data_IF_480596379956
#
_entry.id   IF_480596379956
#
_cell.length_a   1.000
_cell.length_b   1.000
_cell.length_c   1.000
_cell.angle_alpha   90.00
_cell.angle_beta   90.00
_cell.angle_gamma   90.00
#
_symmetry.space_group_name_H-M   'P 1'
#
loop_
_entity.id
_entity.type
_entity.pdbx_description
1 polymer ?
#
# COMPACT_ATOMS: atom_id res chain seq x y z
N UNK A 1 25.88 14.48 5.07
CA UNK A 1 25.46 14.04 4.07
C UNK A 1 24.00 12.99 4.77
N UNK A 2 23.15 12.79 4.21
CA UNK A 2 22.02 12.60 4.76
C UNK A 2 21.51 10.96 4.63
N UNK A 3 21.94 10.25 5.16
CA UNK A 3 22.59 9.05 5.07
C UNK A 3 20.45 8.79 5.24
N UNK A 4 19.98 8.95 3.72
CA UNK A 4 18.42 8.54 3.48
C UNK A 4 18.60 7.03 4.18
N UNK A 5 18.88 5.97 5.17
CA UNK A 5 18.21 4.83 5.50
C UNK A 5 16.57 4.84 4.63
N UNK A 6 17.00 4.75 3.62
CA UNK A 6 15.62 4.19 2.87
C UNK A 6 15.29 2.90 3.63
N UNK A 7 14.64 2.80 4.83
CA UNK A 7 13.20 2.05 5.44
C UNK A 7 13.08 1.14 4.27
N UNK A 8 13.42 0.08 4.45
CA UNK A 8 13.22 -1.22 3.66
C UNK A 8 11.79 -0.96 3.25
N UNK A 9 10.92 -0.71 3.58
CA UNK A 9 10.01 -0.34 4.17
C UNK A 9 9.14 0.42 2.87
N UNK A 10 10.68 1.87 2.49
CA UNK A 10 9.55 2.46 1.38
C UNK A 10 9.77 2.30 0.42
N UNK A 11 10.77 1.37 0.40
CA UNK A 11 11.13 1.17 -1.08
C UNK A 11 10.17 -0.31 -1.76
N UNK A 12 9.76 -0.87 -1.05
CA UNK A 12 8.87 -1.83 -0.42
C UNK A 12 7.56 -1.32 -0.58
N UNK A 13 6.70 -0.19 -0.30
CA UNK A 13 6.10 0.86 -0.09
C UNK A 13 5.57 1.18 -1.79
N UNK A 14 6.58 1.88 -2.28
CA UNK A 14 6.84 1.96 -3.75
C UNK A 14 6.44 1.26 -4.46
N UNK A 15 7.17 -0.01 -4.49
CA UNK A 15 6.77 -1.16 -5.22
C UNK A 15 5.04 -1.55 -5.20
N UNK A 16 4.47 -1.80 -4.26
CA UNK A 16 3.41 -2.12 -3.77
C UNK A 16 2.44 -1.10 -4.17
N UNK A 17 2.34 0.03 -4.25
CA UNK A 17 1.84 1.32 -4.95
C UNK A 17 1.96 1.03 -6.11
N UNK A 18 3.48 1.18 -6.83
CA UNK A 18 3.04 0.71 -8.03
C UNK A 18 2.21 -0.68 -8.99
N UNK A 19 2.71 -1.58 -8.56
CA UNK A 19 1.90 -2.48 -8.60
C UNK A 19 0.15 -2.38 -8.10
N UNK A 20 -0.10 -2.25 -7.18
CA UNK A 20 -1.37 -1.60 -7.20
C UNK A 20 -1.91 -0.76 -8.23
N UNK A 21 -1.67 0.24 -8.26
CA UNK A 21 -1.97 0.75 -9.44
C UNK A 21 -2.32 0.11 -11.36
N UNK A 22 -1.13 -0.52 -11.15
CA UNK A 22 -0.83 -1.13 -12.42
C UNK A 22 -2.16 -2.43 -12.47
N UNK A 23 -2.83 -2.78 -11.36
CA UNK A 23 -4.02 -3.58 -11.32
C UNK A 23 -5.01 -2.70 -11.14
N UNK A 24 -5.30 -1.34 -11.10
CA UNK A 24 -6.39 -0.55 -11.03
C UNK A 24 -6.77 -0.10 -9.44
N UNK A 25 -5.57 -0.14 -8.92
CA UNK A 25 -5.95 -0.05 -7.12
C UNK A 25 -4.88 1.07 -6.34
N UNK A 26 -5.48 1.81 -5.52
CA UNK A 26 -4.65 2.56 -5.11
C UNK A 26 -4.50 2.63 -3.59
N UNK A 27 -3.48 2.28 -2.87
CA UNK A 27 -3.06 1.96 -1.74
C UNK A 27 -3.01 3.31 -0.85
N UNK A 28 -3.45 3.23 -0.03
CA UNK A 28 -4.09 4.61 0.99
C UNK A 28 -3.45 4.29 2.86
N UNK A 29 -2.87 4.79 3.48
CA UNK A 29 -2.62 4.94 4.68
C UNK A 29 -3.97 5.73 5.22
N UNK A 30 -5.13 4.82 6.54
CA UNK A 30 -5.68 5.35 7.16
C UNK A 30 -5.62 6.60 8.12
N UNK A 31 -6.16 7.22 7.69
CA UNK A 31 -5.61 8.63 8.90
C UNK A 31 -5.73 8.42 10.76
N UNK A 32 -7.04 7.69 10.30
CA UNK A 32 -7.75 7.31 12.01
C UNK A 32 -7.01 5.90 12.94
N UNK A 33 -6.00 5.10 11.79
CA UNK A 33 -5.68 4.03 12.20
C UNK A 33 -4.31 4.06 11.91
N UNK A 34 -3.15 4.56 13.37
CA UNK A 34 -1.73 4.24 12.95
C UNK A 34 -1.63 2.94 12.36
N UNK A 35 -0.80 2.65 11.03
CA UNK A 35 -0.79 1.33 10.42
C UNK A 35 -1.87 0.47 9.98
N UNK A 36 -2.86 1.03 9.34
CA UNK A 36 -3.58 1.12 8.84
C UNK A 36 -3.51 0.81 7.16
N UNK A 37 -3.31 -0.16 6.48
CA UNK A 37 -3.27 -0.28 5.08
C UNK A 37 -4.74 -0.32 4.35
N UNK A 38 -5.15 0.64 3.44
CA UNK A 38 -6.85 -0.05 2.77
C UNK A 38 -6.01 0.09 1.26
N UNK A 39 -6.42 -0.71 0.32
CA UNK A 39 -6.45 -0.84 -1.32
C UNK A 39 -7.96 -0.35 -1.79
N UNK A 40 -7.92 0.53 -2.12
CA UNK A 40 -9.11 0.99 -3.08
C UNK A 40 -9.20 0.89 -4.23
N UNK A 41 -10.03 0.99 -4.92
CA UNK A 41 -10.42 0.83 -6.19
C UNK A 41 -10.25 2.45 -6.67
N UNK A 42 -9.41 2.31 -7.96
CA UNK A 42 -9.05 3.36 -8.89
C UNK A 42 -10.05 4.58 -9.23
N UNK A 43 -11.40 3.60 -9.78
CA UNK A 43 -12.47 4.40 -10.52
C UNK A 43 -13.24 4.96 -9.89
N UNK A 44 -13.42 4.21 -8.95
CA UNK A 44 -14.90 4.45 -8.00
C UNK A 44 -14.48 4.59 -6.28
N UNK A 45 -12.95 4.05 -6.35
CA UNK A 45 -12.64 4.43 -4.44
C UNK A 45 -12.71 3.28 -3.53
N UNK A 46 -13.49 2.66 -3.97
CA UNK A 46 -14.14 1.47 -3.05
C UNK A 46 -12.99 0.99 -2.59
N UNK A 47 -13.40 0.34 -1.39
CA UNK A 47 -12.11 -0.23 -0.51
C UNK A 47 -12.76 -1.66 -0.41
N UNK A 48 -11.47 -1.79 -1.32
CA UNK A 48 -11.26 -3.53 -1.99
C UNK A 48 -10.39 -4.94 -0.72
N UNK A 49 -10.09 -3.81 0.31
CA UNK A 49 -9.10 -4.67 1.30
C UNK A 49 -8.35 -3.93 2.06
N UNK A 50 -8.30 -4.04 3.63
CA UNK A 50 -7.86 -3.55 4.63
C UNK A 50 -7.47 -4.45 5.59
N UNK A 51 -5.54 -3.91 6.06
CA UNK A 51 -4.94 -4.95 6.97
C UNK A 51 -3.77 -3.98 7.60
N UNK A 52 -4.15 -4.30 8.46
CA UNK A 52 -3.01 -4.07 9.72
C UNK A 52 -1.40 -3.75 9.01
N UNK A 53 -1.16 -4.51 8.37
CA UNK A 53 0.38 -4.98 7.76
C UNK A 53 0.41 -5.19 5.94
N UNK A 54 1.56 -3.85 5.89
CA UNK A 54 2.31 -4.20 4.45
C UNK A 54 2.12 -5.43 3.77
N UNK A 55 2.41 -6.64 4.22
CA UNK A 55 2.79 -8.12 3.65
C UNK A 55 1.72 -8.92 3.43
N UNK A 56 0.57 -8.30 4.14
CA UNK A 56 -1.30 -8.91 3.29
C UNK A 56 -1.08 -8.32 2.43
N UNK A 57 -1.24 -6.76 1.91
CA UNK A 57 -1.44 -6.28 0.70
C UNK A 57 -0.66 -6.49 -0.03
N UNK A 58 0.52 -7.20 0.22
CA UNK A 58 1.72 -7.64 -1.38
C UNK A 58 1.01 -9.02 -1.49
N UNK A 59 0.62 -9.47 -0.36
CA UNK A 59 -0.21 -10.64 -0.51
C UNK A 59 -1.09 -10.84 -1.43
N UNK A 60 -2.05 -10.27 -1.35
CA UNK A 60 -2.89 -9.88 -2.06
C UNK A 60 -3.01 -9.13 -3.46
N UNK A 61 -2.04 -8.47 -3.46
CA UNK A 61 -1.69 -8.22 -5.08
C UNK A 61 -0.52 -8.99 -5.86
N UNK A 62 -0.31 -9.99 -4.98
CA UNK A 62 -0.02 -11.23 -6.09
C UNK A 62 -0.20 -12.13 -5.94
N UNK A 63 -1.76 -13.00 -5.35
CA UNK A 63 -2.08 -13.52 -5.67
C UNK A 63 -3.14 -13.63 -7.46
#
# INVERSE_FOLDING_TARGET
>A
MIDHHINPDTARLRFLMARARRGGYQLIVEPKQINRWVLVDIDDGERLFESASLAEVERYLSE
#
